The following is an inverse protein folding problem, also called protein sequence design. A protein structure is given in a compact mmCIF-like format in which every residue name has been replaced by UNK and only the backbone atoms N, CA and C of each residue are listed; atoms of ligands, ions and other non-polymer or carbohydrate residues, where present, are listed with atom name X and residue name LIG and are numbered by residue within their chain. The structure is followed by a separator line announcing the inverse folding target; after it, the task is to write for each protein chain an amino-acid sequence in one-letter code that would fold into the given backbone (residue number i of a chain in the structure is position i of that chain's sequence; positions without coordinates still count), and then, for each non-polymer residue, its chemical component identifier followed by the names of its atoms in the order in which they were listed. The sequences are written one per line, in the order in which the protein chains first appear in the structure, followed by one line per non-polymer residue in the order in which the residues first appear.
data_IF_241690006088
#
_entry.id   IF_241690006088
#
_cell.length_a   1.000
_cell.length_b   1.000
_cell.length_c   1.000
_cell.angle_alpha   90.00
_cell.angle_beta   90.00
_cell.angle_gamma   90.00
#
_symmetry.space_group_name_H-M   'P 1'
#
loop_
_entity.id
_entity.type
_entity.pdbx_description
1 polymer ?
#
# COMPACT_ATOMS: atom_id res chain seq x y z
N UNK A 1 -3.93 21.09 -10.53
CA UNK A 1 -4.29 20.87 -11.77
C UNK A 1 -3.46 20.87 -13.00
N UNK A 2 -3.95 20.59 -14.29
CA UNK A 2 -3.00 21.05 -15.81
C UNK A 2 -2.62 22.25 -15.78
N UNK A 3 -2.18 22.73 -16.93
CA UNK A 3 -1.73 23.71 -17.07
C UNK A 3 -2.97 24.79 -17.72
N UNK A 4 -4.17 24.03 -18.29
CA UNK A 4 -5.26 24.16 -18.18
C UNK A 4 -6.74 24.16 -17.18
N UNK A 5 -6.59 24.11 -16.37
CA UNK A 5 -7.16 23.89 -15.32
C UNK A 5 -7.82 22.97 -15.13
N UNK A 6 -7.64 21.67 -15.91
CA UNK A 6 -8.19 20.28 -15.78
C UNK A 6 -7.66 19.47 -14.48
N UNK A 7 -8.72 18.93 -14.29
CA UNK A 7 -8.59 17.68 -13.02
C UNK A 7 -7.82 16.39 -13.76
N UNK A 8 -5.96 16.58 -13.62
CA UNK A 8 -5.21 15.12 -14.22
C UNK A 8 -5.28 14.56 -13.38
N UNK A 9 -5.09 14.31 -12.10
CA UNK A 9 -5.40 14.14 -10.85
C UNK A 9 -6.04 13.85 -9.68
N UNK A 10 -6.35 13.12 -8.82
CA UNK A 10 -7.22 13.78 -7.73
C UNK A 10 -6.48 12.21 -6.47
N UNK A 11 -5.96 12.59 -5.54
CA UNK A 11 -5.84 11.93 -4.11
C UNK A 11 -6.55 12.36 -3.22
N UNK A 12 -7.12 10.80 -2.25
CA UNK A 12 -7.55 11.28 -1.01
C UNK A 12 -7.34 10.47 -0.04
N UNK A 13 -7.51 11.37 1.02
CA UNK A 13 -6.80 10.92 2.00
C UNK A 13 -7.44 10.84 3.72
N UNK A 14 -7.98 9.44 4.28
CA UNK A 14 -8.76 9.52 5.03
C UNK A 14 -7.64 9.84 6.85
N UNK A 15 -8.01 10.29 7.32
CA UNK A 15 -7.89 10.29 9.18
C UNK A 15 -7.47 9.33 9.67
N UNK A 16 -6.49 9.20 10.30
CA UNK A 16 -5.69 8.20 11.16
C UNK A 16 -6.13 8.67 12.51
N UNK A 17 -6.67 7.59 13.75
CA UNK A 17 -7.18 8.51 14.93
C UNK A 17 -6.09 7.27 15.74
N UNK A 18 -6.05 8.06 16.80
CA UNK A 18 -5.63 7.68 17.80
C UNK A 18 -6.51 8.40 19.51
N UNK A 19 -7.06 7.48 20.40
CA UNK A 19 -7.54 7.74 21.48
C UNK A 19 -8.52 9.28 21.47
N UNK A 20 -9.50 9.17 20.03
CA UNK A 20 -10.26 10.31 19.18
C UNK A 20 -9.87 11.49 19.02
N UNK A 21 -8.41 11.30 18.07
CA UNK A 21 -7.77 12.69 17.56
C UNK A 21 -6.97 12.08 16.34
N UNK A 22 -7.30 13.32 15.74
CA UNK A 22 -6.21 12.89 14.52
C UNK A 22 -5.16 12.70 14.49
N UNK A 23 -4.07 11.38 14.02
CA UNK A 23 -2.71 11.76 14.78
C UNK A 23 -2.10 11.26 13.20
N UNK A 24 -2.81 11.30 11.98
CA UNK A 24 -2.19 11.28 10.61
C UNK A 24 -3.16 11.25 9.51
N UNK A 25 -2.52 10.56 8.53
CA UNK A 25 -3.76 10.11 7.20
C UNK A 25 -2.83 9.12 6.47
N UNK A 26 -4.17 8.73 5.85
CA UNK A 26 -3.74 6.98 4.93
C UNK A 26 -4.50 7.69 3.39
N UNK A 27 -3.75 7.21 2.50
CA UNK A 27 -3.97 7.65 1.04
C UNK A 27 -5.27 6.92 1.33
N UNK A 28 -7.02 7.01 0.75
CA UNK A 28 -7.86 6.23 0.75
C UNK A 28 -8.13 5.85 -0.42
N UNK A 29 -8.01 6.29 -2.05
CA UNK A 29 -7.86 6.22 -3.33
C UNK A 29 -7.44 7.27 -3.86
N UNK A 30 -6.54 6.91 -5.00
CA UNK A 30 -5.98 7.67 -6.16
C UNK A 30 -6.24 7.42 -7.47
N UNK A 31 -6.87 8.73 -8.54
CA UNK A 31 -7.08 8.74 -9.45
C UNK A 31 -6.45 9.42 -10.30
N UNK A 32 -6.07 8.82 -11.83
CA UNK A 32 -5.49 9.84 -12.31
C UNK A 32 -6.09 9.71 -13.61
N UNK A 33 -5.89 10.57 -15.05
CA UNK A 33 -5.94 10.58 -15.94
C UNK A 33 -4.90 10.03 -16.92
N UNK A 34 -5.47 9.13 -17.62
CA UNK A 34 -5.05 8.42 -18.91
C UNK A 34 -3.32 8.91 -19.25
N UNK A 35 -3.57 10.16 -19.37
CA UNK A 35 -2.52 11.33 -20.01
C UNK A 35 -1.30 11.69 -18.76
N UNK A 36 -2.04 11.67 -17.51
CA UNK A 36 -1.06 11.97 -16.04
C UNK A 36 0.00 11.23 -16.10
N UNK A 37 1.13 12.22 -16.19
CA UNK A 37 2.56 11.70 -15.89
C UNK A 37 2.62 11.17 -14.67
N UNK A 38 3.32 9.90 -14.38
CA UNK A 38 3.34 8.85 -13.25
C UNK A 38 3.81 10.06 -11.79
N UNK A 39 4.71 11.37 -12.19
CA UNK A 39 5.04 12.41 -11.19
C UNK A 39 4.41 13.59 -10.87
N UNK A 40 2.69 13.23 -11.69
CA UNK A 40 2.08 13.86 -10.86
C UNK A 40 1.25 13.33 -9.64
N UNK A 41 1.29 11.74 -9.13
CA UNK A 41 0.90 11.42 -8.20
C UNK A 41 1.95 11.56 -7.06
N UNK A 42 3.59 11.52 -7.44
CA UNK A 42 4.41 12.30 -6.85
C UNK A 42 4.33 13.33 -6.22
N UNK A 43 4.32 14.76 -7.04
CA UNK A 43 3.93 15.99 -7.08
C UNK A 43 2.78 16.03 -5.68
N UNK A 44 1.29 15.19 -5.80
CA UNK A 44 0.84 15.58 -5.38
C UNK A 44 0.39 14.93 -3.94
N UNK A 45 1.67 13.73 -3.84
CA UNK A 45 1.68 13.15 -2.36
C UNK A 45 2.54 14.16 -1.69
N UNK A 46 3.42 14.94 -2.24
CA UNK A 46 4.36 15.70 -1.09
C UNK A 46 3.54 17.05 -0.93
N UNK A 47 2.85 17.63 -1.90
CA UNK A 47 2.17 18.93 -1.57
C UNK A 47 0.80 18.72 -0.87
N UNK A 48 0.21 17.65 -0.87
CA UNK A 48 -0.30 17.28 0.60
C UNK A 48 -0.05 17.01 1.99
N UNK A 49 1.33 16.31 2.20
CA UNK A 49 2.43 15.84 3.23
C UNK A 49 2.47 17.51 3.18
N UNK A 50 2.77 18.24 2.79
CA UNK A 50 2.74 19.50 3.65
C UNK A 50 2.13 20.49 3.43
N UNK A 51 0.87 20.39 3.20
CA UNK A 51 -0.48 21.23 3.68
C UNK A 51 -0.71 20.61 5.26
N UNK A 52 -0.21 19.16 5.34
CA UNK A 52 -0.37 17.85 6.97
C UNK A 52 0.10 18.63 7.97
N UNK A 53 1.69 18.95 7.12
CA UNK A 53 2.74 19.58 8.20
C UNK A 53 2.09 20.99 9.10
N UNK A 54 1.38 21.58 8.11
CA UNK A 54 1.09 23.11 8.42
C UNK A 54 0.07 22.90 9.59
N UNK A 55 -0.47 21.48 9.26
CA UNK A 55 -1.63 21.33 10.56
C UNK A 55 -0.91 20.70 11.93
N UNK A 56 0.56 20.77 11.59
CA UNK A 56 1.03 20.02 13.17
C UNK A 56 0.90 18.22 12.47
N UNK A 57 0.16 17.84 11.71
CA UNK A 57 0.43 16.46 11.61
C UNK A 57 1.75 15.49 10.62
N UNK A 58 2.36 15.07 11.75
CA UNK A 58 3.47 14.30 11.01
C UNK A 58 3.46 13.43 10.37
N UNK A 59 2.33 12.27 10.75
CA UNK A 59 2.77 11.14 10.12
C UNK A 59 1.61 10.73 8.84
N UNK A 60 2.16 10.08 7.62
CA UNK A 60 1.46 9.86 6.56
C UNK A 60 1.54 8.76 6.13
N UNK A 61 0.56 7.79 5.87
CA UNK A 61 0.58 5.99 5.30
C UNK A 61 0.24 5.84 3.89
N UNK A 62 0.95 5.76 3.05
CA UNK A 62 1.15 5.09 2.34
C UNK A 62 0.23 3.66 1.49
N UNK A 63 -0.50 3.29 3.00
CA UNK A 63 -1.18 1.90 2.60
C UNK A 63 -0.34 0.66 2.80
N UNK A 64 -0.32 -0.19 2.96
CA UNK A 64 0.12 -1.45 2.68
C UNK A 64 0.71 -2.19 1.44
N UNK A 65 1.75 -2.41 1.55
CA UNK A 65 2.79 -3.16 0.36
C UNK A 65 2.39 -4.45 0.52
N UNK A 66 1.21 -5.20 -0.34
CA UNK A 66 1.40 -6.56 0.03
C UNK A 66 1.82 -7.67 -0.35
N UNK A 67 2.56 -8.61 0.79
CA UNK A 67 3.75 -9.66 0.56
C UNK A 67 4.96 -9.05 0.22
N UNK A 68 5.70 -8.07 0.34
CA UNK A 68 6.66 -7.11 0.63
C UNK A 68 7.09 -7.73 2.10
N UNK A 69 8.87 -8.34 1.81
CA UNK A 69 9.56 -8.18 2.55
C UNK A 69 8.79 -9.27 3.65
N UNK A 70 8.44 -10.51 3.13
CA UNK A 70 8.17 -11.72 4.03
C UNK A 70 8.81 -12.58 4.61
N UNK A 71 9.15 -12.20 6.02
CA UNK A 71 10.29 -12.67 7.21
C UNK A 71 9.47 -14.02 7.73
N UNK A 72 10.36 -14.45 8.91
CA UNK A 72 9.55 -15.10 10.18
C UNK A 72 9.30 -14.01 10.85
N UNK A 73 8.05 -14.50 11.12
CA UNK A 73 7.57 -13.50 12.15
C UNK A 73 7.70 -13.79 13.85
N UNK A 74 8.06 -14.66 13.72
CA UNK A 74 8.34 -15.37 15.90
C UNK A 74 7.35 -15.72 16.20
N UNK A 75 6.21 -15.80 15.31
CA UNK A 75 5.26 -16.18 16.10
C UNK A 75 4.36 -18.23 15.22
N UNK A 76 3.44 -18.96 15.73
CA UNK A 76 3.35 -19.81 15.31
C UNK A 76 3.15 -19.20 13.67
N UNK A 77 3.86 -20.29 12.47
CA UNK A 77 3.30 -20.08 11.21
C UNK A 77 4.03 -21.52 10.39
N UNK A 78 3.23 -21.58 9.09
CA UNK A 78 3.67 -22.39 8.32
C UNK A 78 4.95 -21.95 7.37
N UNK A 79 5.96 -22.32 7.26
CA UNK A 79 7.10 -22.37 6.48
C UNK A 79 6.40 -22.75 4.87
N UNK A 80 5.88 -23.45 4.96
CA UNK A 80 5.31 -23.88 3.39
C UNK A 80 4.18 -22.73 2.94
N UNK A 81 3.79 -22.03 4.13
CA UNK A 81 2.85 -20.87 3.59
C UNK A 81 3.66 -19.31 3.28
N UNK A 82 4.21 -19.46 4.04
CA UNK A 82 5.57 -18.04 3.91
C UNK A 82 6.23 -18.10 2.72
N UNK A 83 6.61 -19.50 2.24
CA UNK A 83 7.33 -19.31 1.42
C UNK A 83 6.23 -19.66 -0.05
N UNK A 84 5.25 -19.65 -0.23
CA UNK A 84 4.58 -19.52 -0.89
C UNK A 84 4.37 -18.46 -0.97
N UNK A 85 3.91 -17.07 -0.37
CA UNK A 85 3.47 -16.09 -0.55
C UNK A 85 4.79 -15.38 -0.78
N UNK A 86 6.28 -15.73 -0.54
CA UNK A 86 7.44 -15.10 -1.18
C UNK A 86 7.54 -15.35 -2.45
N UNK A 87 7.12 -16.52 -3.06
CA UNK A 87 7.18 -16.68 -4.66
C UNK A 87 6.06 -16.42 -5.43
N UNK A 88 4.92 -15.93 -4.47
CA UNK A 88 3.77 -14.98 -5.12
C UNK A 88 4.41 -13.66 -5.26
N UNK A 89 4.92 -12.96 -4.62
CA UNK A 89 5.65 -11.51 -4.54
C UNK A 89 6.42 -11.49 -5.87
N UNK A 90 7.35 -12.63 -6.08
CA UNK A 90 8.39 -12.71 -6.99
C UNK A 90 7.88 -13.16 -8.41
N UNK A 91 6.51 -13.65 -8.46
CA UNK A 91 6.11 -14.20 -9.35
C UNK A 91 5.54 -13.00 -10.66
N UNK A 92 6.29 -13.12 -11.61
CA UNK A 92 6.25 -12.39 -12.74
C UNK A 92 4.81 -12.20 -13.56
N UNK A 93 4.34 -13.28 -13.42
CA UNK A 93 2.79 -13.89 -13.77
C UNK A 93 1.95 -12.71 -12.78
N UNK A 94 1.97 -12.90 -11.55
CA UNK A 94 0.74 -12.12 -10.94
C UNK A 94 1.73 -10.61 -10.97
N UNK A 95 2.27 -10.24 -10.93
CA UNK A 95 3.11 -8.59 -11.37
C UNK A 95 2.13 -8.17 -11.88
N UNK A 96 2.10 -9.01 -13.47
CA UNK A 96 1.65 -8.97 -14.86
C UNK A 96 0.00 -8.69 -14.53
N UNK A 97 -0.19 -9.71 -14.58
CA UNK A 97 -1.80 -10.16 -14.63
C UNK A 97 -2.69 -10.17 -13.62
N UNK A 98 -2.47 -9.70 -12.58
CA UNK A 98 -3.31 -9.38 -11.50
C UNK A 98 -2.96 -8.42 -10.69
N UNK A 99 -2.36 -7.91 -10.04
CA UNK A 99 -1.61 -6.84 -9.05
C UNK A 99 -0.09 -6.74 -9.10
N UNK A 100 0.47 -5.75 -9.71
CA UNK A 100 1.30 -5.62 -9.37
C UNK A 100 1.96 -4.96 -7.93
N UNK A 101 2.63 -5.75 -7.23
CA UNK A 101 2.89 -5.91 -6.16
C UNK A 101 4.29 -5.33 -5.81
N UNK A 102 4.81 -5.40 -6.84
CA UNK A 102 6.78 -4.95 -6.93
C UNK A 102 6.42 -3.52 -7.48
N UNK A 103 5.65 -3.39 -8.37
CA UNK A 103 5.75 -1.79 -8.67
C UNK A 103 5.31 -1.06 -8.01
N UNK A 104 4.39 -1.57 -6.85
CA UNK A 104 3.77 -0.84 -5.53
C UNK A 104 4.41 -0.38 -4.79
N UNK A 105 5.29 -1.68 -4.40
CA UNK A 105 6.25 -1.49 -3.43
C UNK A 105 7.03 -0.42 -3.96
N UNK A 106 7.64 -0.82 -5.21
CA UNK A 106 8.84 0.10 -5.46
C UNK A 106 8.08 1.83 -5.16
N UNK A 107 7.18 2.16 -5.71
CA UNK A 107 7.11 3.13 -5.57
C UNK A 107 6.55 4.11 -4.18
N UNK A 108 6.67 3.30 -3.37
CA UNK A 108 6.51 3.67 -2.18
C UNK A 108 7.87 3.84 -1.32
N UNK A 109 8.42 2.89 -1.79
CA UNK A 109 9.90 3.28 -0.96
C UNK A 109 10.96 4.21 -1.54
N UNK A 110 10.28 5.28 -2.83
CA UNK A 110 10.75 6.66 -2.97
C UNK A 110 10.34 7.65 -1.78
N UNK A 111 9.05 7.46 -1.22
CA UNK A 111 9.32 8.37 -0.60
C UNK A 111 9.91 7.95 0.84
N UNK A 112 10.90 7.74 0.54
CA UNK A 112 11.95 6.70 2.27
C UNK A 112 11.13 6.96 3.03
N UNK A 113 9.93 6.73 3.89
CA UNK A 113 9.28 6.14 4.79
C UNK A 113 9.61 4.81 5.41
N UNK A 114 9.43 5.07 6.78
CA UNK A 114 9.79 3.75 7.53
C UNK A 114 8.45 2.80 7.36
N UNK A 115 8.94 1.49 7.13
CA UNK A 115 7.96 0.44 6.72
C UNK A 115 7.79 -0.04 7.86
N UNK A 116 6.64 -0.89 8.54
CA UNK A 116 6.39 -1.28 9.21
C UNK A 116 4.94 -3.00 8.83
N UNK A 117 5.79 -3.60 9.76
CA UNK A 117 5.57 -5.61 9.38
C UNK A 117 4.31 -5.22 9.95
N UNK A 118 3.27 -6.17 8.97
CA UNK A 118 1.69 -6.07 8.90
C UNK A 118 1.51 -7.27 9.03
N UNK A 119 0.43 -8.11 10.21
CA UNK A 119 0.56 -9.82 10.55
C UNK A 119 -0.61 -10.21 9.69
N UNK A 120 -1.24 -10.84 9.30
CA UNK A 120 -2.60 -12.00 9.37
C UNK A 120 -2.41 -12.63 9.93
N UNK A 121 -3.76 -13.05 10.78
CA UNK A 121 -4.01 -13.86 11.88
C UNK A 121 -5.07 -14.66 11.65
N UNK A 122 -4.97 -16.37 11.65
CA UNK A 122 -5.71 -17.04 11.28
C UNK A 122 -5.96 -17.98 12.19
N UNK A 123 -7.48 -18.49 12.76
CA UNK A 123 -7.78 -19.13 13.66
C UNK A 123 -7.03 -20.74 13.67
N UNK A 124 -7.30 -20.93 12.42
CA UNK A 124 -6.95 -22.09 11.85
C UNK A 124 -5.73 -22.14 10.96
N UNK A 125 -6.03 -21.56 9.68
CA UNK A 125 -5.21 -21.19 8.56
C UNK A 125 -5.32 -22.30 7.60
N UNK A 126 -6.53 -22.57 7.51
CA UNK A 126 -7.35 -23.12 6.29
C UNK A 126 -7.06 -22.81 5.00
N UNK A 127 -6.70 -23.62 3.83
CA UNK A 127 -7.02 -23.82 2.77
C UNK A 127 -7.72 -22.87 2.28
N UNK A 128 -8.95 -22.58 2.84
CA UNK A 128 -10.49 -21.47 2.50
C UNK A 128 -9.75 -20.06 2.77
N UNK A 129 -9.20 -20.30 3.83
CA UNK A 129 -8.91 -18.83 4.42
C UNK A 129 -7.79 -18.25 3.60
N UNK A 130 -6.83 -19.31 3.60
CA UNK A 130 -5.26 -18.66 2.54
C UNK A 130 -5.60 -17.99 1.11
N UNK A 131 -6.80 -18.76 0.37
CA UNK A 131 -6.85 -18.41 -1.08
C UNK A 131 -8.11 -17.08 -0.57
N UNK A 132 -8.80 -17.12 0.52
CA UNK A 132 -9.66 -15.67 1.32
C UNK A 132 -8.93 -14.19 0.94
N UNK A 133 -7.31 -14.96 1.96
CA UNK A 133 -6.38 -13.47 1.42
C UNK A 133 -5.99 -13.47 0.68
N UNK A 134 -5.50 -14.47 -0.19
CA UNK A 134 -4.90 -14.16 -1.88
C UNK A 134 -5.79 -13.75 -2.73
N UNK A 135 -7.79 -13.75 -3.02
CA UNK A 135 -8.03 -13.01 -3.39
C UNK A 135 -8.25 -11.63 -2.68
N UNK A 136 -8.08 -11.39 -1.54
CA UNK A 136 -8.33 -9.70 -1.21
C UNK A 136 -6.85 -9.34 -1.44
N UNK A 137 -5.85 -9.36 -1.58
CA UNK A 137 -4.77 -8.98 -1.95
C UNK A 137 -4.72 -9.06 -3.51
N UNK A 138 -5.34 -9.41 -4.47
CA UNK A 138 -5.22 -9.32 -5.59
C UNK A 138 -4.60 -10.35 -6.01
N UNK A 139 -3.62 -11.21 -5.19
CA UNK A 139 -2.50 -12.26 -5.92
C UNK A 139 -3.22 -13.60 -6.93
N UNK A 140 -4.41 -13.65 -6.56
CA UNK A 140 -5.10 -14.89 -7.66
C UNK A 140 -6.29 -14.67 -8.53
#
# INVERSE_FOLDING_TARGET
HGPDGELVALLDFDPLFSDGKVIGYTTAFKRKHIDATPHAEIGLTKFAVDRFREEGISVVTLGLSPLVDIEASGFAESSFWRSTFQRAYGSAWVNRSKFNLQGQAAFKRRFHGQEQPTYVAFRKGTLVEMLGLLRLVKAI
#
